data_IF_573482614353
#
_entry.id   IF_573482614353
#
_cell.length_a   1.000
_cell.length_b   1.000
_cell.length_c   1.000
_cell.angle_alpha   90.00
_cell.angle_beta   90.00
_cell.angle_gamma   90.00
#
_symmetry.space_group_name_H-M   'P 1'
#
loop_
_entity.id
_entity.type
_entity.pdbx_description
1 polymer ?
#
# COMPACT_ATOMS: atom_id res chain seq x y z
N UNK A 1 36.62 -3.48 16.56
CA UNK A 1 36.20 -4.54 16.34
C UNK A 1 35.06 -4.49 15.22
N UNK A 2 35.02 -5.31 14.61
CA UNK A 2 35.94 -6.15 13.93
C UNK A 2 35.70 -6.69 12.09
N UNK A 3 36.93 -6.59 11.41
CA UNK A 3 37.35 -6.50 9.79
C UNK A 3 36.73 -7.84 9.48
N UNK A 4 36.42 -8.87 10.50
CA UNK A 4 35.98 -10.43 10.60
C UNK A 4 34.63 -10.76 10.27
N UNK A 5 33.88 -9.66 10.84
CA UNK A 5 32.41 -9.62 10.72
C UNK A 5 32.31 -9.42 9.41
N UNK A 6 32.80 -8.15 8.61
CA UNK A 6 32.39 -7.85 7.38
C UNK A 6 33.01 -8.67 6.44
N UNK A 7 34.10 -9.34 6.68
CA UNK A 7 34.34 -10.86 6.22
C UNK A 7 33.68 -11.83 5.68
N UNK A 8 32.67 -12.38 6.83
CA UNK A 8 31.89 -13.17 6.92
C UNK A 8 30.46 -12.60 6.39
N UNK A 9 30.13 -11.63 6.64
CA UNK A 9 28.93 -10.82 5.57
C UNK A 9 29.12 -11.51 3.97
N UNK A 10 30.33 -10.82 4.20
CA UNK A 10 30.91 -10.77 2.12
C UNK A 10 30.98 -12.25 2.05
N UNK A 11 31.24 -13.62 2.70
CA UNK A 11 31.17 -14.91 2.46
C UNK A 11 29.84 -15.10 2.42
N UNK A 12 28.56 -14.74 3.26
CA UNK A 12 27.75 -15.21 3.13
C UNK A 12 26.61 -14.56 1.83
N UNK A 13 27.33 -13.31 1.31
CA UNK A 13 25.92 -12.16 0.53
C UNK A 13 26.90 -13.67 -1.23
N UNK A 14 27.90 -13.76 -0.89
CA UNK A 14 28.44 -14.54 -2.15
C UNK A 14 28.15 -15.99 -2.40
N UNK A 15 28.06 -16.50 -0.75
CA UNK A 15 27.37 -17.83 -1.01
C UNK A 15 26.06 -17.76 -1.17
N UNK A 16 25.29 -17.04 -0.47
CA UNK A 16 23.59 -16.74 -0.99
C UNK A 16 23.13 -16.95 -2.35
N UNK A 17 24.09 -15.21 -3.41
CA UNK A 17 24.28 -15.58 -4.69
C UNK A 17 24.21 -16.90 -5.83
N UNK A 18 25.24 -17.34 -5.16
CA UNK A 18 25.80 -18.39 -6.07
C UNK A 18 24.77 -19.90 -6.22
N UNK A 19 23.80 -19.59 -4.88
CA UNK A 19 22.45 -20.68 -4.66
C UNK A 19 21.26 -20.01 -4.83
N UNK A 20 21.35 -18.89 -5.44
CA UNK A 20 19.82 -18.12 -6.09
C UNK A 20 19.04 -17.93 -4.73
N UNK A 21 19.62 -17.62 -3.76
CA UNK A 21 19.04 -17.75 -2.18
C UNK A 21 18.79 -16.06 -2.20
N UNK A 22 18.02 -15.27 -3.23
CA UNK A 22 17.87 -13.94 -3.50
C UNK A 22 17.24 -13.34 -2.50
N UNK A 23 16.57 -13.77 -1.60
CA UNK A 23 15.83 -13.12 -0.24
C UNK A 23 16.68 -13.22 0.59
N UNK A 24 17.83 -14.06 1.05
CA UNK A 24 19.06 -13.51 2.19
C UNK A 24 19.69 -13.00 1.49
N UNK A 25 20.55 -12.56 0.32
CA UNK A 25 21.00 -11.75 -0.02
C UNK A 25 20.09 -10.14 -0.08
N UNK A 26 19.06 -9.75 0.14
CA UNK A 26 18.81 -8.77 -0.27
C UNK A 26 18.43 -7.81 1.48
N UNK A 27 18.25 -9.37 2.49
CA UNK A 27 18.07 -9.44 3.78
C UNK A 27 20.02 -8.48 4.50
N UNK A 28 20.80 -9.64 3.45
CA UNK A 28 22.19 -8.79 4.12
C UNK A 28 22.41 -7.84 3.33
N UNK A 29 22.38 -7.44 2.41
CA UNK A 29 22.73 -5.69 1.66
C UNK A 29 21.92 -5.01 2.08
N UNK A 30 21.10 -5.17 2.68
CA UNK A 30 20.20 -4.26 3.82
C UNK A 30 20.76 -3.77 5.11
N UNK A 31 20.95 -5.10 6.01
CA UNK A 31 21.78 -4.90 6.60
C UNK A 31 23.79 -3.97 6.85
N UNK A 32 23.82 -4.31 5.69
CA UNK A 32 25.60 -3.90 5.15
C UNK A 32 24.83 -2.44 4.95
N UNK A 33 23.67 -1.66 4.38
CA UNK A 33 23.53 -0.73 4.17
C UNK A 33 23.05 0.01 5.69
N UNK A 34 22.50 -0.18 6.29
CA UNK A 34 22.60 -0.30 7.85
C UNK A 34 23.59 0.14 8.21
N UNK A 35 24.70 -0.73 8.44
CA UNK A 35 26.34 -0.85 8.89
C UNK A 35 26.94 0.16 8.45
N UNK A 36 26.26 0.78 7.33
CA UNK A 36 27.61 1.74 6.41
C UNK A 36 26.55 3.12 7.25
N UNK A 37 25.33 3.22 7.04
CA UNK A 37 24.52 4.22 7.58
C UNK A 37 25.09 4.87 8.74
N UNK A 38 25.29 3.60 9.95
CA UNK A 38 25.49 4.07 11.53
C UNK A 38 27.37 4.51 11.43
N UNK A 39 28.14 3.62 10.63
CA UNK A 39 29.50 4.36 10.52
C UNK A 39 29.26 5.71 10.27
N UNK A 40 28.98 6.01 8.93
CA UNK A 40 29.54 7.67 8.15
C UNK A 40 28.63 8.91 9.56
N UNK A 41 27.16 7.95 10.39
CA UNK A 41 26.78 8.72 11.49
C UNK A 41 27.56 8.94 12.29
N UNK A 42 28.20 8.07 12.96
CA UNK A 42 29.61 7.82 14.24
C UNK A 42 30.91 8.92 13.67
N UNK A 43 31.34 8.99 11.94
CA UNK A 43 32.44 9.97 11.81
C UNK A 43 32.01 11.40 11.68
N UNK A 44 30.22 11.57 11.23
CA UNK A 44 29.82 12.89 11.63
C UNK A 44 29.96 13.54 12.70
N UNK A 45 30.14 12.70 13.96
CA UNK A 45 30.19 13.75 15.58
C UNK A 45 31.22 14.13 15.98
N UNK A 46 31.03 15.45 15.74
CA UNK A 46 32.39 16.64 16.50
C UNK A 46 31.72 16.54 17.86
N UNK A 47 32.86 16.25 18.59
CA UNK A 47 32.79 16.28 20.33
C UNK A 47 31.85 17.39 20.82
N UNK A 48 30.98 18.10 21.11
CA UNK A 48 30.75 18.98 22.55
C UNK A 48 28.85 19.41 22.47
N UNK A 49 28.68 18.66 23.96
CA UNK A 49 28.56 19.10 25.32
C UNK A 49 27.68 20.14 24.82
N UNK A 50 26.56 19.51 26.02
CA UNK A 50 25.19 20.84 27.02
C UNK A 50 24.78 21.48 26.77
N UNK A 51 23.17 20.72 27.26
CA UNK A 51 22.43 21.89 28.17
C UNK A 51 20.85 22.07 27.96
N UNK A 52 20.37 22.10 28.65
CA UNK A 52 18.88 22.77 29.07
C UNK A 52 17.88 22.52 28.11
N UNK A 53 16.75 21.64 28.92
CA UNK A 53 15.26 22.33 29.95
C UNK A 53 14.96 23.49 29.28
N UNK A 54 13.44 23.24 28.95
CA UNK A 54 12.51 24.48 29.57
C UNK A 54 11.54 24.93 28.58
N UNK A 55 10.27 23.96 28.65
CA UNK A 55 9.23 24.65 29.41
C UNK A 55 7.96 25.77 28.63
N UNK A 56 7.03 25.07 28.87
CA UNK A 56 5.89 25.91 28.74
C UNK A 56 5.77 27.26 28.11
N UNK A 57 4.70 27.28 27.03
CA UNK A 57 3.38 28.01 26.95
C UNK A 57 2.54 28.11 26.02
N UNK A 58 1.57 27.80 26.19
CA UNK A 58 -0.06 28.15 25.99
C UNK A 58 -0.49 29.47 25.62
N UNK A 59 -0.86 29.74 24.69
CA UNK A 59 -1.92 31.27 24.84
C UNK A 59 -2.83 30.90 23.60
N UNK A 60 -4.26 30.47 23.85
CA UNK A 60 -5.33 30.40 24.00
C UNK A 60 -6.13 31.83 22.76
N UNK A 61 -6.41 31.95 21.42
CA UNK A 61 -6.69 33.47 21.19
C UNK A 61 -8.03 32.75 20.05
N UNK A 62 -9.42 32.86 20.44
CA UNK A 62 -10.82 32.99 19.74
C UNK A 62 -10.20 34.10 19.11
N UNK A 63 -11.22 33.96 17.61
CA UNK A 63 -11.85 34.72 16.83
C UNK A 63 -12.41 34.20 16.05
N UNK A 64 -13.85 34.00 15.86
CA UNK A 64 -14.48 33.86 14.75
C UNK A 64 -14.81 35.33 13.58
N UNK A 65 -15.00 34.82 12.27
CA UNK A 65 -16.00 35.34 11.82
C UNK A 65 -15.51 35.25 10.26
N UNK A 66 -16.84 34.88 9.35
CA UNK A 66 -16.64 34.70 7.92
C UNK A 66 -16.73 33.69 6.87
N UNK A 67 -17.53 33.39 7.09
CA UNK A 67 -18.02 32.65 5.89
C UNK A 67 -17.90 32.88 4.61
N UNK A 68 -16.79 32.66 3.64
CA UNK A 68 -16.62 32.82 2.60
C UNK A 68 -16.54 30.88 1.98
N UNK A 69 -17.45 31.17 0.63
CA UNK A 69 -17.32 29.75 0.08
C UNK A 69 -16.55 29.65 -0.81
N UNK A 70 -15.32 28.96 -0.12
CA UNK A 70 -14.15 28.10 -0.77
C UNK A 70 -14.66 26.86 -1.26
N UNK A 71 -14.98 26.75 -2.47
CA UNK A 71 -15.08 24.95 -3.06
C UNK A 71 -13.71 24.34 -2.63
N UNK A 72 -13.66 24.18 -1.28
CA UNK A 72 -12.90 23.00 -0.54
C UNK A 72 -12.83 22.25 -1.74
N UNK A 73 -11.55 21.99 -2.75
CA UNK A 73 -10.88 21.08 -3.26
C UNK A 73 -11.01 20.06 -2.11
N UNK A 74 -11.26 18.72 -1.94
CA UNK A 74 -10.72 18.00 -0.72
C UNK A 74 -9.37 17.90 -0.53
N UNK A 75 -8.80 18.59 0.70
CA UNK A 75 -7.60 18.38 0.97
C UNK A 75 -7.59 17.28 0.96
N UNK A 76 -6.20 16.43 0.20
CA UNK A 76 -5.92 15.04 0.25
C UNK A 76 -4.95 14.86 1.71
N UNK A 77 -5.81 14.40 2.72
CA UNK A 77 -5.98 13.81 3.86
C UNK A 77 -4.74 13.08 3.66
N UNK A 78 -3.62 13.97 4.20
CA UNK A 78 -2.05 12.91 4.76
C UNK A 78 -2.07 11.70 5.25
N UNK A 79 -2.95 10.78 4.59
CA UNK A 79 -3.61 9.19 4.94
C UNK A 79 -3.11 8.38 4.15
N UNK A 80 -2.20 7.43 4.54
CA UNK A 80 -1.72 5.80 3.94
C UNK A 80 -2.27 5.98 2.48
N UNK A 81 -1.87 6.80 1.94
CA UNK A 81 -2.05 6.67 0.18
C UNK A 81 -1.61 5.00 -0.47
N UNK A 82 -2.68 4.35 -1.17
CA UNK A 82 -2.64 3.13 -1.88
C UNK A 82 -2.09 3.67 -3.21
N UNK A 83 -0.57 2.90 -3.44
CA UNK A 83 0.00 3.51 -4.77
C UNK A 83 -0.36 2.14 -5.85
N UNK A 84 -0.54 2.29 -6.91
CA UNK A 84 -0.98 0.76 -7.53
C UNK A 84 -0.18 1.48 -8.71
N UNK A 85 0.88 0.23 -8.72
CA UNK A 85 2.22 -0.12 -9.91
C UNK A 85 1.58 -1.09 -10.73
N UNK A 86 1.90 -0.67 -12.32
CA UNK A 86 1.80 -1.98 -13.10
C UNK A 86 3.32 -2.26 -14.04
N UNK A 87 3.79 -3.28 -13.71
CA UNK A 87 4.72 -3.70 -14.36
C UNK A 87 4.62 -4.38 -15.97
N UNK A 88 4.55 -3.60 -17.05
CA UNK A 88 4.38 -3.96 -17.96
C UNK A 88 4.70 -5.86 -19.10
N UNK A 89 6.05 -5.38 -18.58
CA UNK A 89 7.00 -6.49 -18.79
C UNK A 89 6.47 -8.19 -18.24
N UNK A 90 6.24 -7.69 -16.89
CA UNK A 90 6.07 -9.20 -15.93
C UNK A 90 3.98 -9.29 -15.77
N UNK A 91 3.77 -7.96 -16.72
CA UNK A 91 2.02 -8.46 -16.56
C UNK A 91 1.75 -8.03 -15.25
N UNK A 92 2.32 -7.79 -14.41
CA UNK A 92 2.40 -7.71 -12.70
C UNK A 92 1.85 -6.21 -12.42
N UNK A 93 0.65 -6.50 -11.02
CA UNK A 93 0.26 -5.26 -10.76
C UNK A 93 0.44 -5.60 -9.01
N UNK A 94 1.47 -4.02 -8.79
CA UNK A 94 1.53 -4.02 -7.39
C UNK A 94 0.93 -3.16 -6.69
N UNK A 95 0.47 -3.58 -5.49
CA UNK A 95 -0.65 -2.58 -4.63
C UNK A 95 0.32 -2.28 -3.14
N UNK A 96 1.12 -1.15 -3.10
CA UNK A 96 1.54 -0.45 -1.80
C UNK A 96 1.22 0.12 -0.96
N UNK A 97 0.57 -0.58 0.06
CA UNK A 97 0.46 0.67 1.10
C UNK A 97 1.65 0.23 2.97
N UNK A 98 2.36 1.37 2.94
CA UNK A 98 3.48 1.01 3.67
C UNK A 98 2.89 0.83 5.26
N UNK A 99 3.37 -0.26 5.50
CA UNK A 99 4.93 -1.37 5.22
C UNK A 99 3.87 -2.45 4.23
N UNK A 100 2.85 -2.55 4.14
CA UNK A 100 2.66 -4.06 3.51
C UNK A 100 2.56 -3.25 1.30
N UNK A 101 3.11 -4.40 0.88
CA UNK A 101 3.01 -4.37 -0.65
C UNK A 101 2.42 -6.27 -0.89
N UNK A 102 1.53 -5.76 -1.55
CA UNK A 102 0.61 -6.94 -2.38
C UNK A 102 1.17 -6.89 -3.98
N UNK A 103 1.53 -8.02 -4.54
CA UNK A 103 1.77 -8.57 -5.76
C UNK A 103 0.64 -9.24 -6.74
N UNK A 104 0.15 -8.91 -7.63
CA UNK A 104 -0.53 -10.10 -8.54
C UNK A 104 -0.57 -10.01 -9.77
N UNK A 105 -1.38 -11.07 -10.90
CA UNK A 105 -1.13 -10.53 -11.95
C UNK A 105 -2.09 -9.61 -12.85
N UNK A 106 -2.55 -9.30 -13.76
CA UNK A 106 -3.43 -8.73 -14.35
C UNK A 106 -4.82 -9.36 -14.46
N UNK A 107 -4.67 -10.76 -14.30
CA UNK A 107 -5.53 -11.62 -14.82
C UNK A 107 -6.12 -11.90 -13.28
N UNK A 108 -5.57 -11.91 -12.03
CA UNK A 108 -6.19 -11.65 -10.93
C UNK A 108 -7.06 -10.37 -10.79
N UNK A 109 -6.62 -9.34 -11.37
CA UNK A 109 -7.21 -7.65 -10.82
C UNK A 109 -8.78 -7.80 -12.13
N UNK A 110 -8.27 -8.16 -13.58
CA UNK A 110 -9.56 -8.84 -14.33
C UNK A 110 -10.81 -9.25 -13.59
N UNK A 111 -10.45 -10.31 -12.83
CA UNK A 111 -11.53 -11.80 -12.30
C UNK A 111 -12.05 -10.78 -10.95
N UNK A 112 -11.21 -10.32 -10.72
CA UNK A 112 -11.38 -9.79 -8.94
C UNK A 112 -12.60 -8.50 -9.70
N UNK A 113 -12.54 -8.12 -10.40
CA UNK A 113 -13.35 -6.50 -11.02
C UNK A 113 -14.49 -7.27 -11.49
N UNK A 114 -14.83 -8.44 -12.27
CA UNK A 114 -15.77 -8.84 -12.90
C UNK A 114 -16.26 -9.63 -12.10
N UNK A 115 -16.10 -10.37 -10.87
CA UNK A 115 -16.71 -10.45 -9.41
C UNK A 115 -17.45 -9.11 -8.98
N UNK A 116 -17.12 -8.13 -8.93
CA UNK A 116 -17.57 -6.86 -8.70
C UNK A 116 -18.79 -6.08 -9.41
N UNK A 117 -18.65 -6.61 -10.63
CA UNK A 117 -19.65 -6.42 -11.72
C UNK A 117 -20.52 -7.25 -11.43
N UNK A 118 -20.82 -8.36 -10.88
CA UNK A 118 -21.75 -9.71 -10.55
C UNK A 118 -22.87 -9.13 -9.90
N UNK A 119 -22.22 -8.05 -8.82
CA UNK A 119 -22.72 -7.43 -7.43
C UNK A 119 -23.41 -6.02 -8.30
N UNK A 120 -23.36 -5.70 -9.34
CA UNK A 120 -23.99 -4.80 -9.99
C UNK A 120 -25.91 -4.39 -9.62
N UNK A 121 -26.39 -3.87 -9.18
CA UNK A 121 -27.47 -3.69 -8.70
C UNK A 121 -28.16 -4.57 -7.75
N UNK A 122 -26.93 -4.99 -6.75
CA UNK A 122 -27.32 -6.14 -5.25
C UNK A 122 -27.55 -5.05 -4.12
N UNK A 123 -27.57 -5.58 -3.31
CA UNK A 123 -27.97 -5.05 -2.03
C UNK A 123 -26.33 -5.04 -1.34
N UNK A 124 -26.24 -3.89 -0.93
CA UNK A 124 -24.65 -3.30 0.10
C UNK A 124 -23.72 -4.34 0.52
N UNK A 125 -22.73 -4.38 0.32
CA UNK A 125 -22.26 -5.47 0.57
C UNK A 125 -20.47 -4.90 0.98
N UNK A 126 -20.47 -6.06 1.49
CA UNK A 126 -18.85 -5.64 2.49
C UNK A 126 -18.03 -6.55 1.32
N UNK A 127 -16.40 -6.00 2.23
CA UNK A 127 -15.10 -6.64 1.53
C UNK A 127 -15.58 -7.80 2.03
N UNK A 128 -16.07 -8.47 3.32
CA UNK A 128 -16.20 -9.75 3.75
C UNK A 128 -16.91 -10.39 3.34
N UNK A 129 -18.35 -9.93 2.74
CA UNK A 129 -19.49 -10.86 1.66
C UNK A 129 -18.52 -10.94 0.71
N UNK A 130 -18.30 -10.23 -0.04
CA UNK A 130 -17.75 -10.60 -1.55
C UNK A 130 -16.34 -11.61 -0.89
N UNK A 131 -15.66 -11.79 -0.01
CA UNK A 131 -14.43 -12.83 0.10
C UNK A 131 -15.41 -13.83 -0.09
N UNK A 132 -16.51 -14.26 1.66
CA UNK A 132 -16.69 -15.58 1.41
C UNK A 132 -17.58 -16.15 0.40
N UNK A 133 -18.19 -15.36 -0.79
CA UNK A 133 -18.58 -15.58 -1.76
C UNK A 133 -17.19 -16.51 -3.06
N UNK A 134 -16.79 -15.63 -2.96
CA UNK A 134 -15.26 -15.68 -4.07
C UNK A 134 -13.91 -15.61 -3.76
N UNK A 135 -13.95 -16.78 -2.78
CA UNK A 135 -12.76 -16.69 -2.27
C UNK A 135 -11.63 -17.80 -2.57
N UNK A 136 -12.35 -18.70 -3.18
CA UNK A 136 -12.07 -20.02 -3.88
C UNK A 136 -11.57 -19.64 -5.71
N UNK A 137 -12.17 -19.06 -6.24
CA UNK A 137 -12.20 -18.37 -7.26
C UNK A 137 -10.81 -17.54 -7.53
N UNK A 138 -11.22 -16.70 -6.08
CA UNK A 138 -10.08 -15.87 -6.67
C UNK A 138 -8.52 -16.25 -5.66
N UNK A 139 -8.36 -17.63 -5.19
CA UNK A 139 -7.16 -18.36 -4.54
C UNK A 139 -6.51 -18.80 -5.78
N UNK A 140 -7.18 -19.35 -6.90
CA UNK A 140 -6.80 -19.93 -8.06
C UNK A 140 -6.29 -18.72 -8.59
N UNK A 141 -6.04 -17.92 -8.70
CA UNK A 141 -5.18 -16.60 -9.22
C UNK A 141 -4.41 -16.15 -8.22
N UNK A 142 -4.12 -16.30 -7.19
CA UNK A 142 -3.33 -16.01 -6.29
C UNK A 142 -2.68 -17.18 -5.66
N UNK A 143 -1.49 -16.42 -5.31
CA UNK A 143 -0.90 -17.48 -4.51
C UNK A 143 -0.73 -17.36 -2.57
N UNK A 144 -1.57 -16.80 -2.40
CA UNK A 144 -1.77 -16.13 -1.11
C UNK A 144 -2.20 -17.00 -0.38
N UNK A 145 -1.71 -17.31 1.33
CA UNK A 145 -2.75 -17.91 2.29
C UNK A 145 -3.68 -17.68 2.60
N UNK A 146 -4.80 -17.56 2.76
CA UNK A 146 -6.55 -17.53 2.92
C UNK A 146 -6.57 -16.08 3.81
N UNK A 147 -5.50 -15.95 4.49
CA UNK A 147 -5.64 -14.84 5.82
C UNK A 147 -5.47 -13.77 4.93
N UNK A 148 -3.96 -13.88 4.26
CA UNK A 148 -3.43 -12.63 3.61
C UNK A 148 -4.01 -12.05 2.25
N UNK A 149 -4.66 -13.58 1.79
CA UNK A 149 -5.80 -13.18 0.48
C UNK A 149 -6.92 -11.76 1.26
N UNK A 150 -7.03 -12.42 2.64
CA UNK A 150 -9.06 -11.50 3.15
C UNK A 150 -8.16 -10.50 3.42
N UNK A 151 -7.32 -10.15 3.63
CA UNK A 151 -6.63 -8.67 3.79
C UNK A 151 -6.29 -7.83 2.62
N UNK A 152 -5.47 -8.66 1.97
CA UNK A 152 -5.49 -8.00 0.63
C UNK A 152 -6.74 -7.64 -0.42
N UNK A 153 -7.96 -8.16 -0.27
CA UNK A 153 -9.02 -8.24 -0.72
C UNK A 153 -9.47 -7.10 -0.20
N UNK A 154 -9.46 -6.77 1.10
CA UNK A 154 -10.03 -5.46 1.94
C UNK A 154 -8.76 -4.13 1.89
N UNK A 155 -7.91 -3.91 1.50
CA UNK A 155 -7.09 -3.12 0.47
C UNK A 155 -7.51 -3.11 -0.94
N UNK A 156 -7.66 -4.20 -1.77
CA UNK A 156 -8.74 -3.72 -3.08
C UNK A 156 -9.80 -2.87 -3.20
N UNK A 157 -10.65 -3.47 -1.85
CA UNK A 157 -11.80 -2.48 -1.79
C UNK A 157 -12.06 -1.15 -1.18
N UNK A 158 -10.35 -1.16 -0.61
CA UNK A 158 -10.37 0.71 -0.43
C UNK A 158 -9.38 1.36 -1.96
N UNK A 159 -9.13 0.61 -2.86
CA UNK A 159 -8.39 0.78 -3.59
C UNK A 159 -9.69 1.19 -4.91
N UNK A 160 -10.70 -0.09 -4.72
CA UNK A 160 -11.29 0.15 -6.18
C UNK A 160 -13.03 1.43 -5.37
N UNK A 161 -12.92 1.55 -4.03
CA UNK A 161 -13.66 2.40 -3.92
C UNK A 161 -13.04 4.26 -3.95
N UNK A 162 -11.61 4.55 -4.08
CA UNK A 162 -10.89 5.06 -4.80
C UNK A 162 -11.11 5.77 -6.38
N UNK A 163 -11.00 4.52 -6.60
CA UNK A 163 -10.80 4.38 -8.19
C UNK A 163 -12.29 4.33 -8.71
N UNK A 164 -13.40 4.55 -7.52
CA UNK A 164 -15.04 5.02 -8.34
C UNK A 164 -15.27 4.20 -8.72
N UNK A 165 -15.32 2.80 -8.92
CA UNK A 165 -15.77 1.64 -9.10
C UNK A 165 -17.00 1.11 -8.40
N UNK A 166 -16.47 1.35 -7.02
CA UNK A 166 -17.37 1.25 -5.48
C UNK A 166 -17.73 2.62 -5.01
N UNK A 167 -19.10 2.73 -4.18
CA UNK A 167 -19.41 3.58 -3.72
C UNK A 167 -20.05 3.31 -2.56
N UNK A 168 -20.89 4.32 -1.28
CA UNK A 168 -21.59 4.27 -0.51
C UNK A 168 -22.45 4.51 -0.59
N UNK A 169 -23.37 3.17 0.01
CA UNK A 169 -24.93 3.33 0.04
C UNK A 169 -25.48 4.59 1.14
N UNK A 170 -26.43 4.93 0.15
CA UNK A 170 -27.49 6.51 0.00
C UNK A 170 -27.43 6.55 2.48
N UNK A 171 -27.55 4.88 2.71
CA UNK A 171 -27.77 4.73 4.32
C UNK A 171 -26.26 5.02 4.84
N UNK A 172 -26.27 5.27 5.82
CA UNK A 172 -24.73 5.41 6.41
C UNK A 172 -24.69 4.15 6.81
N UNK A 173 -24.33 3.16 6.30
CA UNK A 173 -24.07 1.73 6.95
C UNK A 173 -22.28 1.94 6.60
N UNK A 174 -22.04 1.62 7.83
CA UNK A 174 -20.27 1.72 8.03
C UNK A 174 -19.83 0.24 6.88
N UNK A 175 -18.93 0.29 6.37
CA UNK A 175 -18.40 -0.60 5.53
C UNK A 175 -19.00 -1.52 4.52
N UNK A 176 -20.20 -0.78 4.35
CA UNK A 176 -21.09 -1.29 3.05
C UNK A 176 -20.41 -0.28 1.67
N UNK A 177 -20.45 -1.50 0.80
CA UNK A 177 -20.74 -0.81 -0.86
C UNK A 177 -21.49 -0.91 -1.85
N UNK A 178 -21.68 0.06 -2.66
CA UNK A 178 -22.74 -0.52 -3.90
C UNK A 178 -21.45 -0.94 -4.90
N UNK A 179 -21.59 -1.25 -5.99
CA UNK A 179 -21.17 -1.10 -7.22
C UNK A 179 -21.59 0.13 -8.65
N UNK A 180 -20.74 0.75 -8.73
CA UNK A 180 -20.84 2.10 -9.39
C UNK A 180 -21.81 1.47 -10.64
N UNK A 181 -22.35 2.22 -11.38
CA UNK A 181 -23.42 2.34 -12.24
C UNK A 181 -22.67 3.36 -13.81
N UNK A 182 -21.79 3.85 -13.17
CA UNK A 182 -20.83 5.11 -14.29
C UNK A 182 -19.26 4.31 -14.06
N UNK A 183 -18.72 3.81 -13.32
CA UNK A 183 -17.16 2.79 -13.33
C UNK A 183 -17.14 1.77 -13.90
N UNK A 184 -16.80 0.92 -14.69
CA UNK A 184 -17.18 -0.25 -15.28
C UNK A 184 -15.56 -0.92 -15.13
N UNK A 185 -15.16 -2.34 -15.13
CA UNK A 185 -14.06 -2.78 -15.20
C UNK A 185 -12.81 -2.46 -16.20
N UNK A 186 -13.62 -2.13 -17.64
CA UNK A 186 -12.90 -1.90 -18.51
C UNK A 186 -12.04 -0.48 -18.20
N UNK A 187 -12.77 0.35 -17.60
CA UNK A 187 -12.19 1.77 -17.13
C UNK A 187 -11.13 1.69 -16.19
N UNK A 188 -11.25 0.74 -15.20
CA UNK A 188 -9.89 0.53 -14.17
C UNK A 188 -8.65 0.16 -15.00
N UNK A 189 -9.23 -1.31 -15.64
CA UNK A 189 -7.95 -2.14 -16.38
C UNK A 189 -7.23 -0.90 -17.23
N UNK A 190 -7.79 0.02 -18.10
CA UNK A 190 -7.50 0.99 -19.32
C UNK A 190 -6.29 2.10 -18.43
N UNK A 191 -7.49 2.46 -17.33
CA UNK A 191 -6.47 3.41 -15.90
C UNK A 191 -5.03 2.95 -15.72
N UNK A 192 -5.12 1.38 -15.38
CA UNK A 192 -3.91 0.73 -14.56
C UNK A 192 -3.02 0.89 -15.70
N UNK A 193 -3.47 0.25 -16.90
CA UNK A 193 -2.23 -0.23 -18.07
C UNK A 193 -1.51 1.36 -18.42
N UNK A 194 -2.43 2.30 -18.54
CA UNK A 194 -1.87 3.65 -19.63
C UNK A 194 -1.05 4.55 -18.15
N UNK A 195 -1.68 4.44 -16.78
CA UNK A 195 -1.20 5.23 -16.13
C UNK A 195 0.42 5.15 -15.68
N UNK A 196 0.33 3.39 -15.33
CA UNK A 196 1.32 2.53 -15.01
C UNK A 196 1.79 2.90 -13.45
N UNK A 197 1.02 4.26 -12.68
CA UNK A 197 1.12 4.60 -11.62
C UNK A 197 0.26 5.18 -10.77
N UNK A 198 -0.83 4.76 -10.22
CA UNK A 198 -2.01 5.19 -9.49
C UNK A 198 -1.41 5.35 -7.78
N UNK A 199 -1.86 6.72 -7.99
CA UNK A 199 -1.77 7.34 -6.23
C UNK A 199 -3.51 7.77 -5.33
N UNK A 200 -3.77 6.87 -4.89
CA UNK A 200 -5.11 7.05 -4.46
C UNK A 200 -5.10 7.19 -2.78
#
# INVERSE_FOLDING_TARGET
MSLEEKQKLRGIVQHAIDNQQFDRAEQAVHHLRQLSALESFIQEAPASENNSRSNEKREENTGAVESTEEKKIPEKSAGEGITIYYIQDENLIKFRKSPQTYSVDMEFLKVFLDKLEEWREREPFSSKDFFDQYAETLKAYATYQTSTLRQFVTLLFRAAFHLGILEKPASSQRSRYITSSTVGRDDIIERVVNEKTIEL
#
